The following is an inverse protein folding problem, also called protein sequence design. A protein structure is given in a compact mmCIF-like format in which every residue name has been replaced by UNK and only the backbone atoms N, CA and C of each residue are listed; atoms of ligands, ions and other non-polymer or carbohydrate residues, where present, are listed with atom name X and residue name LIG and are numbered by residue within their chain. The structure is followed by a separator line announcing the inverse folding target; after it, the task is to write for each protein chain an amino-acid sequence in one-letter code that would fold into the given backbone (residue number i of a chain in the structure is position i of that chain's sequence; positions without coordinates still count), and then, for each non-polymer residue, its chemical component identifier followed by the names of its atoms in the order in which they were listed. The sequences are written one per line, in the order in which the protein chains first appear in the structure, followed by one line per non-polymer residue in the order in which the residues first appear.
data_IF_216774009330
#
_entry.id   IF_216774009330
#
_cell.length_a   1.000
_cell.length_b   1.000
_cell.length_c   1.000
_cell.angle_alpha   90.00
_cell.angle_beta   90.00
_cell.angle_gamma   90.00
#
_symmetry.space_group_name_H-M   'P 1'
#
loop_
_entity.id
_entity.type
_entity.pdbx_description
1 polymer ?
#
# COMPACT_ATOMS: atom_id res chain seq x y z
N UNK A 1 15.35 5.11 -43.51
CA UNK A 1 16.01 4.05 -43.67
C UNK A 1 16.77 4.09 -42.67
N UNK A 2 16.90 3.56 -41.41
CA UNK A 2 18.23 3.41 -40.92
C UNK A 2 17.94 1.73 -40.40
N UNK A 3 18.66 1.32 -41.03
CA UNK A 3 19.36 -0.07 -41.11
C UNK A 3 20.00 -0.38 -39.80
N UNK A 4 19.83 -1.48 -38.71
CA UNK A 4 20.43 -2.43 -37.58
C UNK A 4 19.81 -3.50 -37.52
N UNK A 5 21.02 -4.20 -37.79
CA UNK A 5 21.05 -5.81 -37.99
C UNK A 5 20.76 -6.15 -35.93
N UNK A 6 20.30 -6.95 -36.22
CA UNK A 6 19.70 -8.17 -34.75
C UNK A 6 20.87 -8.62 -34.13
N UNK A 7 21.54 -7.58 -32.96
CA UNK A 7 22.58 -8.37 -32.54
C UNK A 7 22.48 -8.16 -31.32
N UNK A 8 21.91 -9.44 -30.32
CA UNK A 8 22.38 -9.92 -28.97
C UNK A 8 22.02 -8.87 -27.73
N UNK A 9 21.09 -8.45 -27.03
CA UNK A 9 21.24 -7.88 -25.74
C UNK A 9 20.85 -8.62 -25.09
N UNK A 10 21.74 -10.04 -24.02
CA UNK A 10 21.98 -10.53 -23.41
C UNK A 10 21.84 -9.91 -21.86
N UNK A 11 20.89 -9.55 -20.99
CA UNK A 11 20.74 -9.19 -19.63
C UNK A 11 20.21 -8.13 -18.92
N UNK A 12 19.84 -7.95 -18.00
CA UNK A 12 19.17 -8.83 -17.16
C UNK A 12 17.33 -8.74 -17.00
N UNK A 13 16.37 -9.46 -17.37
CA UNK A 13 14.97 -8.34 -16.68
C UNK A 13 14.67 -7.64 -17.25
N UNK A 14 14.25 -7.14 -18.52
CA UNK A 14 13.05 -6.44 -19.22
C UNK A 14 11.51 -6.21 -18.21
N UNK A 15 12.06 -5.75 -16.85
CA UNK A 15 10.64 -5.42 -16.38
C UNK A 15 10.65 -3.92 -17.06
N UNK A 16 9.26 -4.13 -17.25
CA UNK A 16 8.82 -2.08 -17.94
C UNK A 16 8.98 -1.43 -16.22
N UNK A 17 9.12 -0.46 -16.16
CA UNK A 17 9.21 0.03 -15.07
C UNK A 17 7.82 0.35 -14.18
N UNK A 18 6.58 0.14 -14.79
CA UNK A 18 5.36 0.07 -14.20
C UNK A 18 5.06 -1.16 -13.88
N UNK A 19 5.55 -1.91 -14.10
CA UNK A 19 5.55 -3.49 -14.21
C UNK A 19 5.83 -3.73 -12.22
N UNK A 20 5.37 -5.50 -12.15
CA UNK A 20 5.05 -5.53 -10.97
C UNK A 20 4.81 -6.64 -10.97
N UNK A 21 5.96 -7.87 -10.38
CA UNK A 21 6.38 -8.95 -10.27
C UNK A 21 4.94 -9.62 -9.23
N UNK A 22 4.56 -10.60 -9.46
CA UNK A 22 2.72 -11.06 -9.15
C UNK A 22 3.09 -11.08 -7.84
N UNK A 23 4.04 -11.47 -6.94
CA UNK A 23 4.12 -11.61 -5.29
C UNK A 23 4.04 -10.58 -5.10
N UNK A 24 4.31 -9.30 -5.93
CA UNK A 24 4.45 -8.12 -4.96
C UNK A 24 3.45 -6.85 -5.28
N UNK A 25 2.58 -8.15 -4.40
CA UNK A 25 1.17 -6.95 -4.01
C UNK A 25 0.38 -7.63 -2.98
N UNK A 26 -0.17 -6.82 -2.66
CA UNK A 26 -1.37 -7.44 -1.43
C UNK A 26 -2.68 -7.52 -1.53
N UNK A 27 -2.93 -9.07 -1.65
CA UNK A 27 -3.72 -9.44 -2.23
C UNK A 27 -4.92 -9.60 -1.36
N UNK A 28 -6.04 -8.62 -2.11
CA UNK A 28 -6.84 -8.41 -0.77
C UNK A 28 -8.45 -9.65 -1.55
N UNK A 29 -8.95 -10.12 -1.27
CA UNK A 29 -9.64 -10.99 -2.32
C UNK A 29 -11.50 -10.23 -1.83
N UNK A 30 -11.72 -8.90 -1.29
CA UNK A 30 -13.06 -8.62 -1.22
C UNK A 30 -12.31 -7.09 -1.19
N UNK A 31 -12.16 -6.40 -2.49
CA UNK A 31 -11.03 -4.80 -2.39
C UNK A 31 -12.73 -4.26 -1.90
N UNK A 32 -13.69 -4.72 -3.28
CA UNK A 32 -15.15 -3.35 -3.04
C UNK A 32 -15.68 -3.96 -1.88
N UNK A 33 -15.41 -4.52 -0.74
CA UNK A 33 -15.88 -4.49 0.52
C UNK A 33 -15.27 -3.64 1.50
N UNK A 34 -13.34 -3.62 1.23
CA UNK A 34 -13.15 -2.84 2.26
C UNK A 34 -13.40 -1.49 1.87
N UNK A 35 -13.20 -1.07 0.53
CA UNK A 35 -13.27 0.02 0.13
C UNK A 35 -11.69 1.28 0.22
N UNK A 36 -11.02 0.87 -0.24
CA UNK A 36 -9.64 1.31 0.72
C UNK A 36 -9.54 2.98 0.40
N UNK A 37 -9.51 3.94 1.21
CA UNK A 37 -9.09 5.40 0.66
C UNK A 37 -7.82 5.95 0.90
N UNK A 38 -6.68 5.72 0.03
CA UNK A 38 -5.10 6.41 0.67
C UNK A 38 -5.22 7.68 0.82
N UNK A 39 -4.29 8.48 1.57
CA UNK A 39 -4.29 9.52 1.62
C UNK A 39 -2.84 10.02 1.87
N UNK A 40 -2.11 9.53 2.54
CA UNK A 40 -0.93 9.03 2.65
C UNK A 40 0.45 8.48 2.08
N UNK A 41 1.52 8.11 1.22
CA UNK A 41 2.49 7.52 1.48
C UNK A 41 3.63 7.81 1.79
N UNK A 42 4.69 7.58 2.82
CA UNK A 42 5.84 7.87 2.58
C UNK A 42 6.99 6.89 3.36
N UNK A 43 8.39 7.33 2.91
CA UNK A 43 9.36 6.62 3.75
C UNK A 43 10.16 7.03 4.63
N UNK A 44 10.22 6.06 5.47
CA UNK A 44 11.23 6.28 6.71
C UNK A 44 12.28 4.75 7.30
N UNK A 45 13.53 5.38 6.92
CA UNK A 45 14.62 3.78 7.55
C UNK A 45 14.31 2.94 6.00
N UNK A 46 14.09 1.63 6.19
CA UNK A 46 13.79 0.72 4.94
C UNK A 46 12.93 0.36 5.00
N UNK A 47 11.80 1.40 4.94
CA UNK A 47 10.52 0.69 4.76
C UNK A 47 9.74 1.88 4.53
N UNK A 48 8.30 1.08 3.47
CA UNK A 48 7.68 2.68 3.04
C UNK A 48 5.97 2.18 4.49
N UNK A 49 5.37 3.27 4.65
CA UNK A 49 4.65 3.61 5.21
C UNK A 49 3.44 4.35 4.54
N UNK A 50 2.17 3.82 4.68
CA UNK A 50 0.68 4.11 3.93
C UNK A 50 0.07 4.28 5.24
N UNK A 51 -0.49 6.03 4.81
CA UNK A 51 -1.95 6.13 5.07
C UNK A 51 -3.09 5.80 4.84
N UNK A 52 -4.27 5.29 5.14
CA UNK A 52 -5.21 4.69 4.50
C UNK A 52 -6.65 4.72 6.07
N UNK A 53 -7.78 4.91 5.43
CA UNK A 53 -9.11 4.79 6.09
C UNK A 53 -9.69 3.30 5.12
N UNK A 54 -9.72 2.47 5.69
CA UNK A 54 -10.93 1.44 5.48
C UNK A 54 -12.11 0.84 5.94
N UNK A 55 -12.93 0.32 5.61
CA UNK A 55 -14.17 -0.15 6.18
C UNK A 55 -13.37 -1.67 7.36
N UNK A 56 -13.95 -1.42 8.39
CA UNK A 56 -13.34 -2.75 9.24
C UNK A 56 -14.62 -3.95 9.26
N UNK A 57 -14.30 -4.85 8.14
CA UNK A 57 -14.87 -6.04 7.87
C UNK A 57 -15.25 -6.65 9.45
N UNK A 58 -14.32 -6.39 10.29
CA UNK A 58 -14.30 -7.83 11.55
C UNK A 58 -15.21 -6.81 12.91
N UNK A 59 -16.04 -5.33 12.62
CA UNK A 59 -17.29 -5.06 13.21
C UNK A 59 -18.65 -5.17 12.55
N UNK A 60 -19.38 -5.67 13.29
CA UNK A 60 -20.74 -5.62 12.55
C UNK A 60 -21.12 -4.69 11.71
N UNK A 61 -20.70 -3.41 13.00
CA UNK A 61 -21.27 -1.87 12.11
C UNK A 61 -20.61 -1.56 10.40
N UNK A 62 -19.79 -1.94 10.11
CA UNK A 62 -18.39 -2.30 9.03
C UNK A 62 -18.23 -0.31 8.98
N UNK A 63 -17.74 0.34 10.13
CA UNK A 63 -17.60 1.41 10.45
C UNK A 63 -15.99 1.66 9.64
N UNK A 64 -15.55 2.62 9.25
CA UNK A 64 -14.61 3.39 8.69
C UNK A 64 -13.22 3.39 9.28
N UNK A 65 -12.66 2.83 9.40
CA UNK A 65 -11.52 3.38 10.87
C UNK A 65 -10.15 3.70 9.97
N UNK A 66 -9.35 4.71 10.14
CA UNK A 66 -8.01 4.88 9.82
C UNK A 66 -6.95 3.84 10.45
N UNK A 67 -6.21 3.66 9.12
CA UNK A 67 -4.78 2.40 9.47
C UNK A 67 -3.51 3.22 9.45
N UNK A 68 -3.00 2.62 9.66
CA UNK A 68 -0.98 2.72 9.07
C UNK A 68 -0.40 1.52 8.39
N UNK A 69 -0.15 1.35 7.42
CA UNK A 69 0.78 0.13 7.12
C UNK A 69 1.80 0.03 6.97
N UNK A 70 3.15 -0.61 7.26
CA UNK A 70 3.87 -0.72 6.97
C UNK A 70 4.50 -1.95 6.23
N UNK A 71 5.64 -1.73 5.28
CA UNK A 71 6.75 -2.78 4.17
C UNK A 71 7.58 -2.43 4.17
N UNK A 72 8.62 -3.56 3.81
CA UNK A 72 10.47 -3.21 3.63
C UNK A 72 10.53 -3.10 2.22
N UNK A 73 11.32 -2.08 2.40
CA UNK A 73 11.49 -1.59 0.46
C UNK A 73 12.25 -2.78 -0.25
N UNK A 74 13.00 -3.62 0.47
CA UNK A 74 13.22 -4.93 0.11
C UNK A 74 12.90 -6.29 0.07
N UNK A 75 11.02 -6.15 0.47
CA UNK A 75 10.48 -7.25 0.70
C UNK A 75 9.57 -7.45 -0.49
N UNK A 76 9.89 -8.29 -2.08
CA UNK A 76 8.96 -8.52 -2.95
C UNK A 76 7.88 -9.35 -2.85
N UNK A 77 7.68 -10.28 -1.74
CA UNK A 77 6.36 -10.71 -1.41
C UNK A 77 5.36 -10.52 -0.23
N UNK A 78 6.02 -9.40 -0.09
CA UNK A 78 5.16 -8.40 1.17
C UNK A 78 4.20 -9.09 2.28
N UNK A 79 5.60 -10.16 2.54
CA UNK A 79 5.82 -10.61 4.01
C UNK A 79 5.75 -10.07 5.32
N UNK A 80 6.28 -8.64 5.07
CA UNK A 80 6.86 -7.93 6.07
C UNK A 80 5.28 -7.10 6.76
N UNK A 81 4.38 -7.04 5.51
CA UNK A 81 3.20 -6.35 5.00
C UNK A 81 2.79 -6.03 6.80
N UNK A 82 2.38 -5.48 7.58
CA UNK A 82 1.31 -5.24 8.64
C UNK A 82 0.62 -3.62 8.51
N UNK A 83 -0.59 -4.16 9.74
CA UNK A 83 -1.54 -2.71 9.60
C UNK A 83 -2.09 -2.83 10.80
N UNK A 84 -1.86 -1.30 11.33
CA UNK A 84 -2.28 -1.23 13.07
C UNK A 84 -3.31 0.37 12.62
N UNK A 85 -4.29 -0.39 13.49
CA UNK A 85 -5.78 0.93 13.61
C UNK A 85 -4.67 2.01 14.45
N UNK A 86 -5.45 3.24 13.58
CA UNK A 86 -4.58 4.61 14.49
C UNK A 86 -6.30 5.25 15.20
N UNK A 87 -6.02 5.51 16.25
CA UNK A 87 -7.38 6.03 17.28
C UNK A 87 -7.10 7.51 17.40
N UNK A 88 -7.84 8.73 16.95
CA UNK A 88 -7.79 9.85 17.31
C UNK A 88 -9.03 10.03 18.66
N UNK A 89 -8.94 10.46 19.29
CA UNK A 89 -9.90 10.72 20.50
C UNK A 89 -10.05 11.80 21.06
N UNK A 90 -10.61 12.76 21.79
CA UNK A 90 -11.31 13.47 22.39
C UNK A 90 -12.01 13.10 23.82
N UNK A 91 -11.86 14.00 24.50
CA UNK A 91 -13.12 13.17 25.56
C UNK A 91 -14.87 13.02 25.17
N UNK A 92 -15.27 13.74 24.06
CA UNK A 92 -16.68 13.11 23.59
C UNK A 92 -16.62 12.94 22.69
N UNK A 93 -15.26 12.88 21.60
CA UNK A 93 -15.73 12.40 20.09
C UNK A 93 -14.38 11.17 19.79
N UNK A 94 -14.65 10.55 19.20
CA UNK A 94 -13.77 9.78 18.43
C UNK A 94 -13.58 10.13 16.94
N UNK A 95 -12.32 10.33 16.34
CA UNK A 95 -12.12 11.02 15.05
C UNK A 95 -11.54 10.08 13.84
N UNK A 96 -12.42 8.82 13.37
CA UNK A 96 -11.91 7.58 12.65
C UNK A 96 -11.64 7.84 11.30
N UNK A 97 -11.89 9.32 10.86
CA UNK A 97 -11.57 9.30 9.32
C UNK A 97 -10.47 10.43 8.77
N UNK A 98 -9.21 9.45 8.70
CA UNK A 98 -7.93 10.87 8.47
C UNK A 98 -8.17 11.20 7.26
N UNK A 99 -7.68 12.66 7.13
CA UNK A 99 -8.36 13.58 6.16
C UNK A 99 -6.40 14.11 5.27
N UNK A 100 -5.65 14.39 5.89
CA UNK A 100 -4.80 14.63 5.78
C UNK A 100 -3.57 14.01 6.57
N UNK A 101 -2.20 14.27 6.35
CA UNK A 101 -0.80 14.29 7.47
C UNK A 101 0.49 14.66 6.49
N UNK A 102 0.75 14.92 7.42
CA UNK A 102 2.42 15.65 6.49
C UNK A 102 3.63 14.90 8.05
N UNK A 103 4.81 14.77 7.57
CA UNK A 103 6.19 14.49 8.31
C UNK A 103 7.09 15.56 8.07
#
# INVERSE_FOLDING_TARGET
RVHGHPGDVSGPNSHTIFSYEETAKLAVGRLSEYSHHFIKSFTHGSSVYFLFYRRDLKSQSREYKTYISRICLDDAHYYSYVELPLVCKNEEKTYSLLQAAYV
#
